data_IF_114168173311
#
_entry.id   IF_114168173311
#
_cell.length_a   1.000
_cell.length_b   1.000
_cell.length_c   1.000
_cell.angle_alpha   90.00
_cell.angle_beta   90.00
_cell.angle_gamma   90.00
#
_symmetry.space_group_name_H-M   'P 1'
#
loop_
_entity.id
_entity.type
_entity.pdbx_description
1 polymer ?
#
# COMPACT_ATOMS: atom_id res chain seq x y z
N UNK A 1 -5.01 39.01 19.31
CA UNK A 1 -3.63 38.48 18.27
C UNK A 1 -4.49 36.73 18.33
N UNK A 2 -4.80 36.37 17.17
CA UNK A 2 -4.94 35.77 16.29
C UNK A 2 -3.48 34.22 16.06
N UNK A 3 -3.51 33.33 16.61
CA UNK A 3 -2.55 32.65 15.62
C UNK A 3 -3.30 30.73 16.14
N UNK A 4 -3.79 30.15 15.17
CA UNK A 4 -3.38 29.26 13.98
C UNK A 4 -2.41 28.19 14.40
N UNK A 5 -2.37 27.27 15.13
CA UNK A 5 -2.16 26.00 15.01
C UNK A 5 -2.77 24.91 13.99
N UNK A 6 -1.79 25.00 12.79
CA UNK A 6 -1.94 24.53 11.83
C UNK A 6 -2.30 23.36 11.64
N UNK A 7 -3.52 22.78 11.36
CA UNK A 7 -3.89 21.20 10.97
C UNK A 7 -2.58 19.84 10.67
N UNK A 8 -2.63 19.24 11.29
CA UNK A 8 -1.69 17.93 11.15
C UNK A 8 -3.04 16.96 10.71
N UNK A 9 -3.33 16.48 9.77
CA UNK A 9 -4.61 15.28 9.77
C UNK A 9 -4.48 14.76 8.77
N UNK A 10 -2.99 14.33 8.36
CA UNK A 10 -2.34 13.79 6.87
C UNK A 10 -2.48 12.44 7.13
N UNK A 11 -2.01 11.92 7.86
CA UNK A 11 -1.25 10.45 8.42
C UNK A 11 -2.38 9.65 8.83
N UNK A 12 -3.15 9.54 10.08
CA UNK A 12 -4.05 9.41 10.55
C UNK A 12 -4.89 8.64 9.69
N UNK A 13 -5.52 9.33 8.49
CA UNK A 13 -6.68 8.88 7.95
C UNK A 13 -6.48 7.88 6.78
N UNK A 14 -5.37 7.32 6.55
CA UNK A 14 -5.35 6.45 5.38
C UNK A 14 -5.67 4.97 6.24
N UNK A 15 -5.58 4.54 7.03
CA UNK A 15 -5.80 3.49 7.73
C UNK A 15 -7.16 2.66 7.74
N UNK A 16 -8.05 3.33 7.94
CA UNK A 16 -9.72 2.88 8.18
C UNK A 16 -10.30 2.82 7.08
N UNK A 17 -9.58 3.34 5.69
CA UNK A 17 -10.80 3.40 4.68
C UNK A 17 -10.45 2.74 3.71
N UNK A 18 -9.01 2.23 3.73
CA UNK A 18 -8.13 0.95 2.73
C UNK A 18 -8.32 -0.38 3.07
N UNK A 19 -8.08 -0.74 4.55
CA UNK A 19 -8.54 -2.08 5.07
C UNK A 19 -9.58 -2.41 4.82
N UNK A 20 -10.69 -1.27 4.90
CA UNK A 20 -12.07 -1.29 4.48
C UNK A 20 -12.29 -2.28 3.04
N UNK A 21 -11.68 -1.59 2.27
CA UNK A 21 -11.96 -1.69 1.14
C UNK A 21 -11.39 -3.08 0.43
N UNK A 22 -10.16 -3.20 1.34
CA UNK A 22 -9.30 -4.31 1.34
C UNK A 22 -10.16 -5.75 1.54
N UNK A 23 -10.86 -5.63 2.64
CA UNK A 23 -11.18 -7.02 3.05
C UNK A 23 -13.08 -6.49 2.20
N UNK A 24 -13.45 -5.96 1.62
CA UNK A 24 -14.44 -6.14 0.78
C UNK A 24 -14.47 -6.73 -0.23
N UNK A 25 -13.02 -6.05 -0.74
CA UNK A 25 -12.95 -7.14 -2.04
C UNK A 25 -12.24 -8.40 -2.16
N UNK A 26 -11.85 -8.82 -0.55
CA UNK A 26 -11.49 -10.23 -0.56
C UNK A 26 -12.83 -10.78 0.01
N UNK A 27 -13.93 -10.17 0.57
CA UNK A 27 -15.68 -11.03 0.46
C UNK A 27 -16.02 -11.17 -0.57
N UNK A 28 -15.81 -9.94 -1.60
CA UNK A 28 -16.73 -10.29 -3.08
C UNK A 28 -15.81 -11.48 -3.95
N UNK A 29 -14.61 -11.28 -3.91
CA UNK A 29 -13.83 -12.73 -4.68
C UNK A 29 -14.20 -13.35 -3.62
N UNK A 30 -14.16 -13.61 -3.02
CA UNK A 30 -14.58 -15.01 -1.92
C UNK A 30 -15.89 -15.58 -2.34
N UNK A 31 -17.07 -14.58 -2.36
CA UNK A 31 -18.19 -14.99 -2.77
C UNK A 31 -17.96 -14.94 -4.51
N UNK A 32 -17.83 -14.62 -5.03
CA UNK A 32 -18.42 -14.30 -6.46
C UNK A 32 -17.43 -15.88 -7.26
N UNK A 33 -16.06 -16.46 -6.58
CA UNK A 33 -15.09 -17.24 -6.96
C UNK A 33 -14.49 -16.52 -8.41
N UNK A 34 -14.07 -15.62 -8.50
CA UNK A 34 -13.24 -14.68 -9.31
C UNK A 34 -12.30 -15.20 -9.20
N UNK A 35 -11.01 -15.95 -10.38
CA UNK A 35 -9.85 -15.63 -10.06
C UNK A 35 -8.95 -14.33 -9.22
N UNK A 36 -8.01 -14.31 -8.43
CA UNK A 36 -7.38 -12.76 -8.04
C UNK A 36 -6.13 -13.14 -7.67
N UNK A 37 -5.03 -12.46 -7.58
CA UNK A 37 -4.22 -11.96 -7.36
C UNK A 37 -3.62 -11.46 -6.43
N UNK A 38 -2.77 -11.75 -5.52
CA UNK A 38 -2.00 -10.81 -4.26
C UNK A 38 -0.82 -10.45 -4.49
N UNK A 39 -0.36 -9.19 -4.08
CA UNK A 39 0.91 -8.79 -4.09
C UNK A 39 1.37 -8.39 -2.84
N UNK A 40 2.05 -8.83 -2.42
CA UNK A 40 2.73 -8.65 -1.12
C UNK A 40 4.60 -7.69 -1.11
N UNK A 41 4.51 -7.06 -0.46
CA UNK A 41 6.10 -6.22 -0.63
C UNK A 41 6.63 -5.46 0.82
N UNK A 42 7.79 -5.05 0.66
CA UNK A 42 8.13 -4.81 1.69
C UNK A 42 9.55 -3.59 1.39
N UNK A 43 9.38 -2.51 1.78
CA UNK A 43 10.69 -1.94 1.59
C UNK A 43 12.11 -1.81 1.98
N UNK A 44 12.54 -2.46 1.25
CA UNK A 44 13.99 -3.04 1.47
C UNK A 44 14.87 -2.02 2.09
N UNK A 45 15.89 -2.52 2.84
CA UNK A 45 16.43 -1.50 4.05
C UNK A 45 15.35 0.21 4.68
N UNK A 46 14.38 0.11 4.78
CA UNK A 46 13.83 1.17 5.27
C UNK A 46 14.26 1.50 7.17
N UNK A 47 14.37 0.18 7.36
CA UNK A 47 14.97 0.77 8.80
C UNK A 47 16.33 1.98 9.12
N UNK A 48 17.02 1.42 8.06
CA UNK A 48 18.23 2.08 7.86
C UNK A 48 18.05 3.60 7.35
N UNK A 49 17.09 3.64 6.47
CA UNK A 49 16.72 5.04 6.20
C UNK A 49 16.40 5.75 7.29
N UNK A 50 15.50 4.94 8.08
CA UNK A 50 15.39 5.89 9.38
C UNK A 50 16.29 6.29 10.28
N UNK A 51 17.03 5.36 10.45
CA UNK A 51 18.50 5.38 11.65
C UNK A 51 19.41 6.19 10.63
N UNK A 52 19.10 6.66 9.29
CA UNK A 52 20.06 7.55 8.58
C UNK A 52 19.65 8.98 8.50
N UNK A 53 18.58 9.09 8.32
CA UNK A 53 18.16 10.47 7.93
C UNK A 53 16.92 10.85 8.69
N UNK A 54 16.06 10.32 9.88
CA UNK A 54 15.30 10.55 10.58
C UNK A 54 13.57 9.55 10.14
N UNK A 55 12.96 9.65 10.96
CA UNK A 55 11.75 9.60 10.95
C UNK A 55 10.52 10.19 9.99
N UNK A 56 11.19 11.46 9.94
CA UNK A 56 9.90 11.90 8.61
C UNK A 56 11.01 11.94 7.58
N UNK A 57 12.17 11.27 7.29
CA UNK A 57 12.46 10.57 5.72
C UNK A 57 11.89 9.94 5.38
N UNK A 58 12.06 8.65 6.27
CA UNK A 58 10.52 7.35 6.16
C UNK A 58 8.98 7.69 5.68
N UNK A 59 8.54 9.04 6.40
CA UNK A 59 7.21 8.99 6.17
C UNK A 59 7.36 9.42 4.54
N UNK A 60 8.31 10.67 4.15
CA UNK A 60 8.60 11.21 2.80
C UNK A 60 8.54 9.46 2.09
N UNK A 61 9.39 8.63 2.36
CA UNK A 61 9.53 7.42 1.41
C UNK A 61 8.29 6.97 1.73
N UNK A 62 7.71 6.31 2.54
CA UNK A 62 6.24 5.81 2.63
C UNK A 62 4.98 6.65 1.59
N UNK A 63 5.05 7.47 1.73
CA UNK A 63 4.16 8.57 0.72
C UNK A 63 4.73 8.34 -0.62
N UNK A 64 5.94 8.55 -1.30
CA UNK A 64 6.32 8.09 -2.35
C UNK A 64 5.78 6.85 -2.82
N UNK A 65 6.71 5.43 -2.27
CA UNK A 65 6.17 4.64 -2.42
C UNK A 65 4.80 4.20 -2.75
N UNK A 66 4.01 5.21 -1.95
CA UNK A 66 1.95 4.85 -1.47
C UNK A 66 1.88 5.68 -3.27
N UNK A 67 2.21 6.63 -3.56
CA UNK A 67 1.95 7.49 -4.66
C UNK A 67 2.17 6.47 -6.09
N UNK A 68 3.11 6.05 -6.16
CA UNK A 68 4.18 5.18 -6.89
C UNK A 68 3.30 3.64 -7.06
N UNK A 69 2.33 3.08 -5.99
CA UNK A 69 1.68 1.96 -6.49
C UNK A 69 0.36 2.48 -7.19
N UNK A 70 -0.50 3.55 -6.13
CA UNK A 70 -1.54 4.02 -6.73
C UNK A 70 -1.51 4.39 -8.31
N UNK A 71 -0.37 5.45 -8.58
CA UNK A 71 -0.23 5.54 -10.10
C UNK A 71 -0.02 4.26 -11.38
N UNK A 72 0.65 3.49 -10.62
CA UNK A 72 0.79 2.24 -11.55
C UNK A 72 -0.72 0.94 -11.77
N UNK A 73 -1.68 1.41 -10.42
CA UNK A 73 -2.80 0.47 -10.48
C UNK A 73 -4.05 0.54 -11.50
N UNK A 74 -4.71 -0.23 -11.38
CA UNK A 74 -5.89 0.12 -12.14
C UNK A 74 -7.33 0.50 -11.68
N UNK A 75 -8.46 0.47 -12.44
CA UNK A 75 -9.05 1.15 -11.68
C UNK A 75 -9.65 0.04 -10.60
N UNK A 76 -9.90 -1.22 -11.10
CA UNK A 76 -10.13 -2.47 -9.79
C UNK A 76 -8.98 -3.17 -8.59
N UNK A 77 -7.87 -2.37 -8.81
CA UNK A 77 -7.09 -2.96 -8.27
C UNK A 77 -6.85 -1.97 -6.71
N UNK A 78 -6.63 -2.69 -5.66
CA UNK A 78 -6.48 -2.02 -4.74
C UNK A 78 -5.56 -2.54 -3.91
N UNK A 79 -4.40 -1.35 -3.53
CA UNK A 79 -3.17 -1.00 -2.59
C UNK A 79 -3.96 -1.04 -1.01
N UNK A 80 -3.23 -1.35 -0.07
CA UNK A 80 -2.93 -0.78 1.44
C UNK A 80 -1.98 -0.98 1.66
N UNK A 81 -1.60 -0.03 2.57
CA UNK A 81 -0.56 -0.67 3.81
C UNK A 81 -0.58 -1.44 5.06
N UNK A 82 -0.18 -2.55 4.83
CA UNK A 82 -0.27 -3.84 5.58
C UNK A 82 0.36 -3.85 7.15
N UNK A 83 1.94 -3.11 7.21
CA UNK A 83 2.40 -3.11 8.22
C UNK A 83 2.90 -1.51 8.23
N UNK A 84 3.91 -1.29 9.32
CA UNK A 84 5.09 -0.82 9.21
C UNK A 84 5.68 0.18 7.62
N UNK A 85 6.22 -1.01 6.93
CA UNK A 85 7.14 -0.56 5.63
C UNK A 85 6.38 -1.87 4.78
N UNK A 86 5.92 -2.39 5.08
CA UNK A 86 4.83 -3.62 4.09
C UNK A 86 3.33 -3.06 3.29
N UNK A 87 3.65 -3.33 2.12
CA UNK A 87 2.22 -2.80 1.03
C UNK A 87 1.86 -4.39 0.26
N UNK A 88 0.60 -4.24 0.41
CA UNK A 88 -0.30 -5.47 -0.26
C UNK A 88 -1.10 -4.64 -1.40
N UNK A 89 -0.91 -5.27 -2.60
CA UNK A 89 -2.28 -4.85 -3.50
C UNK A 89 -2.94 -6.58 -3.72
N UNK A 90 -4.05 -6.04 -4.12
CA UNK A 90 -5.10 -6.98 -4.36
C UNK A 90 -5.79 -6.89 -5.75
N UNK A 91 -5.42 -7.95 -6.72
CA UNK A 91 -6.04 -7.58 -7.85
C UNK A 91 -6.93 -8.61 -8.95
N UNK A 92 -8.31 -7.96 -8.70
CA UNK A 92 -9.05 -8.77 -9.55
C UNK A 92 -8.99 -9.20 -10.40
N UNK A 93 -9.94 -10.59 -11.18
CA UNK A 93 -9.59 -11.14 -12.33
C UNK A 93 -7.95 -11.28 -12.85
N UNK A 94 -7.54 -11.50 -11.89
CA UNK A 94 -6.25 -12.07 -12.24
C UNK A 94 -5.43 -13.65 -12.41
N UNK A 95 -5.69 -14.45 -13.19
CA UNK A 95 -4.88 -15.65 -13.17
C UNK A 95 -3.29 -15.77 -13.51
N UNK A 96 -3.26 -17.21 -12.98
CA UNK A 96 -1.83 -17.58 -13.10
C UNK A 96 -0.85 -17.27 -14.10
N UNK A 97 -1.34 -16.86 -15.43
CA UNK A 97 -0.71 -16.50 -16.44
C UNK A 97 -0.07 -14.96 -16.27
N UNK A 98 -0.96 -13.78 -15.56
CA UNK A 98 -0.73 -12.77 -15.53
C UNK A 98 -0.15 -12.12 -14.06
N UNK A 99 -0.05 -13.21 -12.97
CA UNK A 99 1.02 -12.77 -11.79
C UNK A 99 1.78 -13.78 -11.67
N UNK A 100 3.09 -13.40 -12.72
CA UNK A 100 4.21 -13.94 -11.98
C UNK A 100 4.98 -13.70 -11.10
N UNK A 101 5.77 -14.21 -10.15
CA UNK A 101 7.03 -13.53 -9.37
C UNK A 101 8.19 -13.48 -10.44
N UNK A 102 8.66 -12.15 -10.69
CA UNK A 102 9.93 -12.27 -11.08
C UNK A 102 10.86 -12.11 -10.35
N UNK A 103 11.54 -13.64 -9.98
CA UNK A 103 12.31 -13.67 -8.41
C UNK A 103 13.57 -13.47 -8.64
N UNK A 104 14.58 -12.55 -8.46
CA UNK A 104 15.59 -12.89 -8.12
C UNK A 104 16.51 -11.88 -8.45
N UNK A 105 16.71 -11.46 -7.58
CA UNK A 105 19.05 -9.90 -7.97
C UNK A 105 18.44 -8.76 -8.16
N UNK A 106 18.02 -7.54 -7.43
CA UNK A 106 18.90 -6.58 -7.51
C UNK A 106 20.11 -6.65 -6.72
#
# INVERSE_FOLDING_TARGET
>A
MQSMHSRDSGGERMEKGERSAFSMGERDIQAQKVPFGLLMFDIDHFKKVNDTYGHLAGDIVLKMVAGTISGALRLLDTAARFGGEEFAVLVPNCNEEYLFLQGGSF
#
